data_IF_143770915216
#
_entry.id   IF_143770915216
#
_cell.length_a   1.000
_cell.length_b   1.000
_cell.length_c   1.000
_cell.angle_alpha   90.00
_cell.angle_beta   90.00
_cell.angle_gamma   90.00
#
_symmetry.space_group_name_H-M   'P 1'
#
loop_
_entity.id
_entity.type
_entity.pdbx_description
1 polymer ?
#
# COMPACT_ATOMS: atom_id res chain seq x y z
N UNK A 1 25.27 -24.82 57.61
CA UNK A 1 24.62 -23.73 56.93
C UNK A 1 23.71 -24.59 55.57
N UNK A 2 22.31 -24.64 55.86
CA UNK A 2 21.37 -24.87 54.40
C UNK A 2 21.64 -24.78 53.36
N UNK A 3 21.04 -25.10 52.00
CA UNK A 3 20.24 -24.68 51.38
C UNK A 3 21.18 -24.54 49.87
N UNK A 4 21.17 -25.33 49.31
CA UNK A 4 20.44 -25.67 47.49
C UNK A 4 20.21 -23.91 46.59
N UNK A 5 20.50 -23.99 45.65
CA UNK A 5 20.01 -25.19 44.78
C UNK A 5 20.48 -24.41 42.84
N UNK A 6 20.85 -25.36 42.22
CA UNK A 6 21.29 -24.84 40.98
C UNK A 6 19.79 -24.28 39.90
N UNK A 7 19.94 -22.88 39.17
CA UNK A 7 18.64 -22.79 38.11
C UNK A 7 19.49 -22.00 37.26
N UNK A 8 19.87 -22.43 36.02
CA UNK A 8 19.45 -22.16 34.68
C UNK A 8 19.35 -21.15 34.10
N UNK A 9 20.06 -20.87 33.81
CA UNK A 9 19.88 -18.95 32.50
C UNK A 9 20.03 -19.96 31.26
N UNK A 10 18.72 -20.74 31.27
CA UNK A 10 18.15 -20.71 29.91
C UNK A 10 18.13 -19.41 28.98
N UNK A 11 18.87 -19.39 28.16
CA UNK A 11 19.20 -18.61 26.32
C UNK A 11 17.75 -17.84 26.66
N UNK A 12 18.01 -16.44 26.66
CA UNK A 12 16.67 -15.34 25.78
C UNK A 12 18.40 -14.99 25.03
N UNK A 13 18.16 -16.79 23.85
CA UNK A 13 18.74 -16.33 22.13
C UNK A 13 17.53 -15.29 21.36
N UNK A 14 18.38 -13.52 21.67
CA UNK A 14 17.21 -12.94 20.80
C UNK A 14 17.81 -13.38 19.49
N UNK A 15 16.38 -13.70 18.90
CA UNK A 15 16.09 -14.22 17.60
C UNK A 15 16.97 -13.31 16.71
N UNK A 16 18.22 -13.67 15.99
CA UNK A 16 18.54 -12.51 15.25
C UNK A 16 17.51 -12.50 13.73
N UNK A 17 17.33 -11.76 13.36
CA UNK A 17 16.12 -11.45 12.67
C UNK A 17 17.33 -11.35 11.09
N UNK A 18 17.32 -12.32 10.42
CA UNK A 18 18.19 -12.38 9.14
C UNK A 18 17.21 -11.85 8.23
N UNK A 19 18.20 -10.83 7.65
CA UNK A 19 17.48 -10.15 6.27
C UNK A 19 17.69 -10.82 5.11
N UNK A 20 16.95 -11.59 4.03
CA UNK A 20 17.63 -12.05 3.07
C UNK A 20 17.79 -13.62 3.01
N UNK A 21 18.45 -13.90 1.63
CA UNK A 21 18.68 -15.62 1.73
C UNK A 21 20.05 -15.99 1.72
N UNK A 22 21.07 -14.84 2.33
CA UNK A 22 22.70 -14.80 2.90
C UNK A 22 22.88 -14.15 3.82
N UNK A 23 24.09 -14.48 4.65
CA UNK A 23 24.77 -13.57 5.39
C UNK A 23 24.85 -12.05 4.58
N UNK A 24 24.96 -10.85 5.59
CA UNK A 24 25.46 -9.41 5.07
C UNK A 24 26.71 -9.72 4.82
N UNK A 25 27.07 -8.65 3.74
CA UNK A 25 28.67 -8.70 3.55
C UNK A 25 29.37 -8.11 4.29
N UNK A 26 28.81 -6.79 5.19
CA UNK A 26 29.34 -5.99 6.39
C UNK A 26 27.96 -6.11 7.19
N UNK A 27 28.44 -6.19 8.81
CA UNK A 27 27.69 -5.60 9.75
C UNK A 27 28.34 -3.89 10.13
N UNK A 28 29.33 -3.92 9.41
CA UNK A 28 29.98 -2.27 9.93
C UNK A 28 29.19 -1.20 9.98
N UNK A 29 28.86 -0.08 11.09
CA UNK A 29 28.36 0.74 10.85
C UNK A 29 29.21 1.84 10.35
N UNK A 30 27.94 3.43 9.90
CA UNK A 30 28.63 4.26 9.16
C UNK A 30 29.87 4.72 10.10
N UNK A 31 31.01 5.54 9.03
CA UNK A 31 31.83 6.10 9.56
C UNK A 31 31.45 7.91 10.13
N UNK A 32 32.13 8.54 10.85
CA UNK A 32 31.73 9.93 10.67
C UNK A 32 31.61 10.56 9.56
N UNK A 33 32.56 10.21 8.55
CA UNK A 33 32.33 10.85 6.78
C UNK A 33 31.78 10.06 6.05
N UNK A 34 31.01 9.16 6.46
CA UNK A 34 29.59 8.68 5.92
C UNK A 34 28.90 9.14 6.13
N UNK A 35 28.40 9.70 7.51
CA UNK A 35 27.82 10.12 8.34
C UNK A 35 27.59 11.52 7.82
N UNK A 36 28.26 12.83 7.36
CA UNK A 36 28.34 13.91 6.48
C UNK A 36 27.85 13.53 5.75
N UNK A 37 28.72 12.51 4.28
CA UNK A 37 27.82 12.63 3.07
C UNK A 37 26.77 11.82 2.93
N UNK A 38 25.97 11.37 4.15
CA UNK A 38 24.60 11.28 4.02
C UNK A 38 23.43 12.49 4.12
N UNK A 39 23.81 13.49 5.02
CA UNK A 39 23.49 14.57 5.52
C UNK A 39 23.12 15.02 4.17
N UNK A 40 24.46 15.65 3.56
CA UNK A 40 24.59 15.95 1.98
C UNK A 40 23.47 15.64 0.93
N UNK A 41 23.82 14.32 1.12
CA UNK A 41 22.92 13.56 -0.10
C UNK A 41 21.79 13.96 0.38
N UNK A 42 20.86 13.74 1.47
CA UNK A 42 19.79 14.29 2.18
C UNK A 42 19.01 15.69 1.63
N UNK A 43 20.36 16.42 2.11
CA UNK A 43 19.78 17.86 1.42
C UNK A 43 19.52 17.95 -0.23
N UNK A 44 21.08 17.71 -0.40
CA UNK A 44 20.75 17.45 -2.39
C UNK A 44 19.69 16.81 -2.71
N UNK A 45 18.88 15.81 -2.21
CA UNK A 45 17.39 14.90 -2.88
C UNK A 45 16.23 16.08 -2.39
N UNK A 46 16.50 16.97 -1.06
CA UNK A 46 15.77 17.92 -0.71
C UNK A 46 15.42 18.74 -1.78
N UNK A 47 16.72 19.87 -2.17
CA UNK A 47 16.71 20.83 -2.89
C UNK A 47 16.36 20.20 -4.52
N UNK A 48 16.35 18.93 -4.82
CA UNK A 48 15.76 18.23 -5.95
C UNK A 48 14.53 18.12 -6.07
N UNK A 49 13.31 18.32 -4.81
CA UNK A 49 12.09 18.62 -4.66
C UNK A 49 11.48 17.08 -4.65
N UNK A 50 11.96 16.15 -4.25
CA UNK A 50 11.79 14.90 -4.43
C UNK A 50 10.86 14.18 -3.08
N UNK A 51 11.02 15.45 -1.78
CA UNK A 51 9.94 15.54 -0.51
C UNK A 51 8.89 16.09 -0.95
N UNK A 52 7.56 15.64 -0.28
CA UNK A 52 6.59 16.17 -0.24
C UNK A 52 6.48 17.13 0.66
N UNK A 53 5.20 18.03 0.58
CA UNK A 53 5.04 19.49 1.60
C UNK A 53 4.18 18.32 2.53
N UNK A 54 4.05 19.10 4.19
CA UNK A 54 3.24 18.62 4.78
C UNK A 54 1.91 19.11 4.57
N UNK A 55 1.37 20.08 3.77
CA UNK A 55 0.16 19.89 3.66
C UNK A 55 -0.23 19.06 2.14
N UNK A 56 0.66 18.71 1.50
CA UNK A 56 0.29 17.44 0.31
C UNK A 56 -0.13 16.35 1.20
N UNK A 57 0.91 16.01 2.15
CA UNK A 57 0.51 14.65 2.98
C UNK A 57 -0.76 14.76 3.75
N UNK A 58 -0.82 16.04 4.40
CA UNK A 58 -2.54 16.04 5.05
C UNK A 58 -3.75 15.89 4.13
N UNK A 59 -3.63 16.65 3.06
CA UNK A 59 -4.87 16.57 1.83
C UNK A 59 -4.73 15.02 1.33
N UNK A 60 -3.34 14.20 1.06
CA UNK A 60 -3.59 12.99 0.60
C UNK A 60 -4.17 12.01 1.90
N UNK A 61 -3.85 12.02 3.32
CA UNK A 61 -4.84 11.06 4.18
C UNK A 61 -6.28 11.57 4.21
N UNK A 62 -6.64 12.80 4.36
CA UNK A 62 -8.04 13.15 4.01
C UNK A 62 -8.67 12.43 2.75
N UNK A 63 -8.15 12.64 1.28
CA UNK A 63 -8.45 12.17 0.46
C UNK A 63 -8.82 10.35 0.95
N UNK A 64 -8.15 9.58 1.66
CA UNK A 64 -8.13 8.54 2.20
C UNK A 64 -8.80 7.94 2.61
N UNK A 65 -8.97 9.14 3.76
CA UNK A 65 -10.29 8.90 5.08
C UNK A 65 -11.53 8.95 4.45
N UNK A 66 -11.44 10.12 3.40
CA UNK A 66 -12.97 10.48 2.99
C UNK A 66 -12.90 9.03 1.42
N UNK A 67 -12.12 8.40 1.05
CA UNK A 67 -12.34 7.11 0.01
C UNK A 67 -12.52 6.05 0.61
N UNK A 68 -12.06 5.71 2.19
CA UNK A 68 -12.28 4.60 2.88
C UNK A 68 -14.06 4.41 3.57
N UNK A 69 -14.78 5.83 3.45
CA UNK A 69 -15.83 6.13 3.80
C UNK A 69 -16.79 5.73 2.56
N UNK A 70 -16.76 6.27 1.40
CA UNK A 70 -17.22 5.75 0.02
C UNK A 70 -17.38 4.77 -0.34
N UNK A 71 -15.97 3.88 -0.18
CA UNK A 71 -16.27 2.04 -0.48
C UNK A 71 -16.80 1.45 0.66
N UNK A 72 -17.06 1.94 1.76
CA UNK A 72 -17.65 1.34 3.00
C UNK A 72 -19.44 1.47 2.61
N UNK A 73 -19.83 2.88 2.27
CA UNK A 73 -21.28 3.43 1.91
C UNK A 73 -21.34 2.16 0.34
N UNK A 74 -20.49 2.38 -0.58
CA UNK A 74 -20.94 1.81 -1.59
C UNK A 74 -21.48 0.02 -1.44
N UNK A 75 -20.51 -0.64 -0.42
CA UNK A 75 -20.64 -2.42 -0.62
C UNK A 75 -22.06 -2.15 0.64
N UNK A 76 -22.55 -1.40 1.67
CA UNK A 76 -23.88 -1.46 2.00
C UNK A 76 -24.28 -1.10 1.32
N UNK A 77 -24.60 -0.74 0.05
CA UNK A 77 -26.03 -0.50 -0.91
C UNK A 77 -25.61 -1.33 -2.46
N UNK A 78 -24.73 -2.16 -2.29
CA UNK A 78 -24.50 -3.25 -3.00
C UNK A 78 -25.26 -4.61 -2.49
N UNK A 79 -25.11 -4.65 -0.73
CA UNK A 79 -25.49 -5.41 -0.22
C UNK A 79 -27.06 -5.25 0.04
N UNK A 80 -27.58 -4.29 -0.29
CA UNK A 80 -28.86 -4.39 -0.01
C UNK A 80 -29.57 -4.32 -1.57
N UNK A 81 -28.74 -3.78 -2.62
CA UNK A 81 -29.03 -3.98 -3.57
C UNK A 81 -29.25 -6.05 -4.59
N UNK A 82 -28.51 -6.51 -3.82
CA UNK A 82 -28.71 -7.73 -4.22
C UNK A 82 -29.57 -8.43 -2.91
N UNK A 83 -30.73 -7.86 -2.21
CA UNK A 83 -31.65 -8.45 -1.50
C UNK A 83 -31.28 -8.98 -0.25
N UNK A 84 -29.53 -8.84 0.34
CA UNK A 84 -29.44 -9.13 1.64
C UNK A 84 -30.23 -8.52 2.65
N UNK A 85 -30.10 -9.18 3.89
CA UNK A 85 -30.71 -8.52 5.17
C UNK A 85 -29.93 -7.11 5.50
N UNK A 86 -31.15 -6.39 6.21
CA UNK A 86 -30.59 -5.55 6.77
C UNK A 86 -29.46 -5.23 7.87
N UNK A 87 -29.41 -6.66 8.79
CA UNK A 87 -28.15 -6.75 9.41
C UNK A 87 -26.82 -7.21 8.34
N UNK A 88 -26.72 -8.15 7.63
CA UNK A 88 -25.61 -8.09 6.96
C UNK A 88 -25.42 -6.71 5.98
N UNK A 89 -26.36 -6.00 5.60
CA UNK A 89 -26.07 -4.44 5.26
C UNK A 89 -25.53 -3.44 6.21
N UNK A 90 -25.74 -3.59 7.60
CA UNK A 90 -25.34 -3.08 8.58
C UNK A 90 -23.50 -3.28 8.62
N UNK A 91 -23.51 -4.19 8.73
CA UNK A 91 -22.21 -5.08 8.77
C UNK A 91 -21.05 -5.10 7.72
N UNK A 92 -22.01 -4.83 6.53
CA UNK A 92 -20.79 -4.99 5.17
C UNK A 92 -20.05 -4.46 5.34
N UNK A 93 -18.65 -3.87 5.43
CA UNK A 93 -17.37 -3.53 4.88
C UNK A 93 -16.84 -3.77 3.96
N UNK A 94 -16.25 -2.58 3.41
CA UNK A 94 -14.70 -3.06 2.88
C UNK A 94 -13.60 -1.80 2.86
N UNK A 95 -11.93 -1.99 2.83
CA UNK A 95 -11.61 -1.48 3.73
C UNK A 95 -10.04 -1.31 2.09
N UNK A 96 -9.83 -0.23 2.32
CA UNK A 96 -8.40 0.56 1.49
C UNK A 96 -7.35 0.10 1.80
N UNK A 97 -6.21 -0.18 1.18
CA UNK A 97 -4.76 -0.22 1.46
C UNK A 97 -4.52 0.59 0.26
N UNK A 98 -2.94 1.13 0.84
CA UNK A 98 -2.44 1.79 -0.04
C UNK A 98 -1.28 0.71 -0.20
N UNK A 99 -0.30 1.09 -1.49
CA UNK A 99 1.01 0.06 -2.25
C UNK A 99 1.77 1.10 -2.72
N UNK A 100 2.37 0.65 -3.62
CA UNK A 100 3.80 1.45 -4.40
C UNK A 100 4.15 2.52 -3.88
N UNK A 101 4.45 3.54 -3.98
CA UNK A 101 6.06 4.69 -3.87
C UNK A 101 4.95 5.35 -2.70
N UNK A 102 3.93 5.54 -2.46
CA UNK A 102 3.23 6.03 -1.90
C UNK A 102 3.51 5.41 -0.15
N UNK A 103 2.93 4.18 -0.16
CA UNK A 103 3.19 3.13 1.03
C UNK A 103 4.48 3.11 1.61
N UNK A 104 5.38 2.64 0.04
CA UNK A 104 7.05 2.82 0.88
C UNK A 104 7.64 4.14 1.25
N UNK A 105 6.90 5.24 1.13
CA UNK A 105 7.44 6.55 1.59
C UNK A 105 8.59 7.15 0.63
N UNK A 106 8.57 7.18 -0.35
CA UNK A 106 9.28 7.34 -1.35
C UNK A 106 8.54 7.98 -2.68
N UNK A 107 7.40 8.59 -2.65
CA UNK A 107 6.63 9.01 -3.22
C UNK A 107 7.20 10.78 -3.32
N UNK A 108 7.00 11.61 -4.26
CA UNK A 108 7.58 12.93 -4.58
C UNK A 108 5.84 13.54 -4.75
N UNK A 109 6.22 15.35 -4.75
CA UNK A 109 5.20 15.87 -4.86
C UNK A 109 4.50 15.39 -6.27
N UNK A 110 2.88 15.40 -6.34
CA UNK A 110 1.74 15.33 -7.22
C UNK A 110 1.69 14.11 -7.58
N UNK A 111 2.53 12.70 -7.09
CA UNK A 111 2.67 11.37 -7.27
C UNK A 111 1.08 11.20 -7.23
N UNK A 112 0.74 9.73 -7.70
CA UNK A 112 -0.26 9.22 -7.48
C UNK A 112 -0.44 8.52 -6.19
N UNK A 113 -1.50 7.95 -5.99
CA UNK A 113 -1.61 7.07 -4.64
C UNK A 113 -2.22 5.63 -5.38
N UNK A 114 -1.44 4.36 -5.09
CA UNK A 114 -2.19 3.40 -5.66
C UNK A 114 -2.79 2.89 -4.26
N UNK A 115 -3.95 2.64 -4.84
CA UNK A 115 -4.56 2.11 -3.56
C UNK A 115 -5.61 1.21 -3.91
N UNK A 116 -5.80 -0.19 -3.21
CA UNK A 116 -6.33 -1.46 -3.44
C UNK A 116 -7.89 -0.95 -2.70
N UNK A 117 -9.03 -1.77 -2.65
CA UNK A 117 -10.20 -1.46 -2.11
C UNK A 117 -10.53 -3.55 -1.99
N UNK A 118 -10.06 -3.59 -1.27
CA UNK A 118 -11.14 -4.72 -1.14
C UNK A 118 -12.18 -5.20 -0.28
N UNK A 119 -12.98 -5.92 -1.04
CA UNK A 119 -14.75 -6.16 -0.78
C UNK A 119 -15.10 -7.51 -0.35
N UNK A 120 -16.44 -7.95 -0.30
CA UNK A 120 -16.90 -9.07 0.41
C UNK A 120 -17.40 -9.58 -0.56
N UNK A 121 -17.36 -11.04 -0.93
CA UNK A 121 -17.14 -11.99 -2.08
C UNK A 121 -18.50 -11.49 -2.72
N UNK A 122 -19.79 -10.83 -2.56
CA UNK A 122 -20.94 -10.61 -3.11
C UNK A 122 -21.13 -8.97 -3.74
N UNK A 123 -19.60 -8.28 -3.46
CA UNK A 123 -19.19 -6.77 -4.11
C UNK A 123 -18.36 -7.32 -5.34
N UNK A 124 -18.89 -7.28 -6.95
CA UNK A 124 -18.41 -7.63 -7.53
C UNK A 124 -17.53 -7.16 -8.84
N UNK A 125 -16.84 -7.02 -9.55
CA UNK A 125 -15.92 -6.14 -10.53
C UNK A 125 -17.11 -5.29 -10.74
N UNK A 126 -18.27 -5.99 -11.80
CA UNK A 126 -19.21 -5.20 -11.93
C UNK A 126 -19.91 -4.26 -11.62
N UNK A 127 -20.12 -4.39 -9.60
CA UNK A 127 -20.68 -3.58 -9.02
C UNK A 127 -19.52 -2.59 -8.62
N UNK A 128 -18.12 -2.54 -9.29
CA UNK A 128 -17.16 -1.74 -8.92
C UNK A 128 -16.69 -1.03 -9.79
N UNK A 129 -16.60 -0.79 -10.80
CA UNK A 129 -16.69 -0.53 -12.10
C UNK A 129 -18.07 0.31 -12.45
N UNK A 130 -19.63 -0.07 -12.40
CA UNK A 130 -20.79 0.46 -12.38
C UNK A 130 -21.22 1.27 -11.38
N UNK A 131 -21.95 0.55 -10.00
CA UNK A 131 -22.05 1.37 -8.92
C UNK A 131 -21.50 2.50 -8.07
N UNK A 132 -19.93 1.86 -7.70
CA UNK A 132 -18.78 2.57 -7.06
C UNK A 132 -18.53 4.05 -7.76
N UNK A 133 -18.46 3.44 -9.46
CA UNK A 133 -18.07 4.66 -10.42
C UNK A 133 -19.07 5.69 -10.59
N UNK A 134 -20.50 5.00 -10.80
CA UNK A 134 -21.55 6.18 -10.64
C UNK A 134 -21.64 6.85 -8.93
N UNK A 135 -21.23 6.34 -8.25
CA UNK A 135 -21.50 7.07 -6.84
C UNK A 135 -20.03 8.23 -7.06
N UNK A 136 -18.89 7.32 -7.19
CA UNK A 136 -17.60 8.77 -7.62
C UNK A 136 -17.80 9.84 -8.54
N UNK A 137 -18.90 9.50 -9.35
CA UNK A 137 -19.04 10.62 -10.54
C UNK A 137 -20.14 11.57 -10.29
N UNK A 138 -20.64 11.14 -9.69
CA UNK A 138 -21.83 12.46 -8.82
C UNK A 138 -21.34 13.40 -7.89
N UNK A 139 -20.22 13.16 -7.47
CA UNK A 139 -19.06 14.03 -6.50
C UNK A 139 -18.43 15.21 -7.64
N UNK A 140 -18.49 15.98 -6.65
CA UNK A 140 -18.17 17.28 -7.41
C UNK A 140 -16.60 16.77 -6.93
N UNK A 141 -16.22 16.75 -6.16
CA UNK A 141 -14.82 16.55 -6.07
C UNK A 141 -13.74 15.47 -6.48
N UNK A 142 -14.55 14.48 -7.50
CA UNK A 142 -14.17 14.17 -7.92
C UNK A 142 -13.82 14.56 -9.85
N UNK A 143 -12.19 14.36 -10.46
CA UNK A 143 -12.65 14.73 -11.66
C UNK A 143 -11.33 13.64 -12.18
N UNK A 144 -11.76 13.68 -13.52
CA UNK A 144 -10.74 12.95 -14.40
C UNK A 144 -11.38 11.57 -14.35
N UNK A 145 -12.19 11.16 -13.90
CA UNK A 145 -12.61 9.86 -13.68
C UNK A 145 -12.53 8.49 -15.30
N UNK A 146 -11.78 7.73 -14.78
CA UNK A 146 -10.97 6.91 -16.45
C UNK A 146 -11.25 5.31 -15.67
N UNK A 147 -12.29 4.64 -16.22
CA UNK A 147 -12.17 3.33 -15.38
C UNK A 147 -11.56 2.40 -16.77
N UNK A 148 -10.88 1.61 -16.41
CA UNK A 148 -10.14 0.52 -16.89
C UNK A 148 -10.00 -1.00 -16.59
N UNK A 149 -11.40 -1.71 -17.11
CA UNK A 149 -11.62 -2.83 -16.33
C UNK A 149 -10.88 -4.08 -17.47
N UNK A 150 -10.69 -3.27 -18.83
CA UNK A 150 -9.99 -4.66 -19.67
C UNK A 150 -8.30 -4.49 -19.14
N UNK A 151 -7.98 -3.43 -18.56
CA UNK A 151 -6.24 -3.51 -18.06
C UNK A 151 -5.69 -5.23 -17.55
N UNK A 152 -3.97 -5.41 -17.69
CA UNK A 152 -4.08 -6.86 -16.96
C UNK A 152 -4.08 -6.67 -15.55
N UNK A 153 -4.08 -5.40 -14.88
CA UNK A 153 -4.41 -5.13 -13.50
C UNK A 153 -5.87 -4.28 -13.64
N UNK A 154 -7.09 -4.22 -13.60
CA UNK A 154 -8.06 -3.54 -13.59
C UNK A 154 -8.50 -2.60 -12.67
N UNK A 155 -8.13 -1.01 -13.16
CA UNK A 155 -8.05 -0.24 -12.34
C UNK A 155 -8.80 1.16 -12.83
N UNK A 156 -9.65 1.60 -11.67
CA UNK A 156 -10.58 3.30 -11.75
C UNK A 156 -9.25 4.12 -11.38
N UNK A 157 -9.17 5.12 -12.29
CA UNK A 157 -8.41 6.50 -12.13
C UNK A 157 -9.37 7.38 -12.43
N UNK A 158 -8.80 8.67 -10.91
CA UNK A 158 -9.28 9.56 -11.02
C UNK A 158 -8.27 11.21 -10.02
N UNK A 159 -8.81 11.84 -10.26
CA UNK A 159 -8.48 12.85 -8.96
C UNK A 159 -9.57 13.19 -8.44
N UNK A 160 -9.41 12.92 -6.71
CA UNK A 160 -10.01 13.12 -5.37
C UNK A 160 -9.23 14.56 -4.68
N UNK A 161 -9.89 15.50 -4.85
CA UNK A 161 -9.68 16.75 -4.61
C UNK A 161 -8.14 17.18 -5.04
N UNK A 162 -7.85 16.91 -6.37
CA UNK A 162 -6.73 17.38 -7.00
C UNK A 162 -5.65 16.11 -6.39
N UNK A 163 -5.91 15.18 -5.99
CA UNK A 163 -4.90 14.19 -5.76
C UNK A 163 -5.19 12.91 -6.66
N UNK A 164 -4.41 12.59 -7.41
CA UNK A 164 -4.43 11.57 -8.71
C UNK A 164 -4.97 10.19 -7.59
N UNK A 165 -5.36 9.44 -7.77
CA UNK A 165 -5.66 7.63 -6.94
C UNK A 165 -5.74 6.96 -8.56
N UNK A 166 -4.82 5.56 -8.38
CA UNK A 166 -5.25 4.41 -8.89
C UNK A 166 -5.60 3.57 -8.19
N UNK A 167 -7.15 3.29 -8.45
CA UNK A 167 -8.03 2.72 -7.47
C UNK A 167 -8.29 0.72 -7.74
N UNK A 168 -7.82 0.13 -7.09
CA UNK A 168 -7.54 -1.38 -7.90
C UNK A 168 -8.73 -1.96 -6.84
N UNK A 169 -9.50 -3.29 -7.10
CA UNK A 169 -10.68 -3.78 -6.73
C UNK A 169 -10.00 -5.44 -6.41
N UNK A 170 -10.08 -5.88 -4.99
CA UNK A 170 -10.20 -7.20 -4.99
C UNK A 170 -11.48 -7.89 -4.54
N UNK A 171 -12.17 -8.70 -5.09
CA UNK A 171 -13.03 -9.52 -4.33
C UNK A 171 -12.65 -10.50 -3.15
N UNK A 172 -13.26 -11.10 -2.26
CA UNK A 172 -12.15 -11.36 -1.55
C UNK A 172 -13.27 -12.84 -1.22
N UNK A 173 -12.98 -14.02 -0.91
CA UNK A 173 -14.17 -14.73 -0.51
C UNK A 173 -14.55 -14.96 0.84
N UNK A 174 -14.32 -13.43 1.68
CA UNK A 174 -15.03 -13.15 2.71
C UNK A 174 -16.65 -12.62 2.40
N UNK A 175 -17.89 -13.09 3.78
CA UNK A 175 -18.66 -12.40 3.38
C UNK A 175 -18.97 -11.18 3.98
N UNK A 176 -18.01 -10.52 5.63
CA UNK A 176 -17.78 -9.28 5.98
C UNK A 176 -16.33 -9.00 5.60
N UNK A 177 -15.43 -7.87 5.54
CA UNK A 177 -14.58 -7.54 6.15
C UNK A 177 -14.06 -6.83 7.01
N UNK A 178 -13.07 -7.65 8.17
CA UNK A 178 -12.74 -7.38 9.16
C UNK A 178 -11.85 -6.18 9.32
N UNK A 179 -12.06 -5.25 10.13
CA UNK A 179 -11.03 -4.13 10.44
C UNK A 179 -9.94 -4.32 10.62
N UNK A 180 -9.49 -5.28 10.99
CA UNK A 180 -8.05 -5.56 11.57
C UNK A 180 -7.59 -6.78 10.22
N UNK A 181 -8.51 -6.84 8.82
CA UNK A 181 -8.08 -7.51 8.18
C UNK A 181 -6.02 -7.22 7.84
N UNK A 182 -5.73 -8.27 7.60
CA UNK A 182 -3.81 -8.31 7.12
C UNK A 182 -4.26 -8.94 5.47
N UNK A 183 -3.87 -8.06 4.71
CA UNK A 183 -3.95 -8.39 3.33
C UNK A 183 -2.16 -9.78 2.86
N UNK A 184 -1.27 -9.81 3.89
CA UNK A 184 -0.17 -10.09 3.91
C UNK A 184 -0.32 -11.56 3.99
N UNK A 185 -1.50 -11.82 5.01
CA UNK A 185 -1.55 -13.51 5.34
C UNK A 185 -1.99 -14.57 3.49
N UNK A 186 -1.36 -15.48 3.81
CA UNK A 186 -1.51 -16.29 2.49
C UNK A 186 -3.49 -17.04 2.38
N UNK A 187 -4.10 -17.21 3.48
CA UNK A 187 -5.35 -17.45 3.29
C UNK A 187 -6.32 -16.25 2.26
N UNK A 188 -6.10 -14.86 2.60
CA UNK A 188 -6.20 -14.23 2.03
C UNK A 188 -6.59 -14.46 0.29
N UNK A 189 -5.62 -15.20 -0.14
CA UNK A 189 -5.55 -15.60 -1.95
C UNK A 189 -6.47 -16.84 -1.98
N UNK A 190 -7.21 -17.39 -1.01
CA UNK A 190 -8.06 -18.89 -1.10
C UNK A 190 -9.49 -18.34 -1.97
N UNK A 191 -9.82 -18.88 -3.20
CA UNK A 191 -10.94 -19.01 -3.63
C UNK A 191 -11.12 -18.11 -4.26
N UNK A 192 -10.00 -16.89 -4.81
CA UNK A 192 -10.45 -15.42 -5.52
C UNK A 192 -9.60 -16.27 -6.79
N UNK A 193 -10.50 -14.86 -7.93
CA UNK A 193 -10.05 -15.09 -9.50
C UNK A 193 -8.73 -14.46 -9.30
N UNK A 194 -8.09 -14.51 -10.51
CA UNK A 194 -6.61 -14.28 -11.10
C UNK A 194 -5.99 -12.92 -11.10
N UNK A 195 -7.62 -11.96 -11.11
CA UNK A 195 -7.17 -10.78 -11.09
C UNK A 195 -7.10 -10.12 -9.49
N UNK A 196 -8.18 -10.91 -8.97
CA UNK A 196 -7.86 -10.60 -7.53
C UNK A 196 -6.74 -10.62 -6.88
N UNK A 197 -5.59 -11.62 -7.41
CA UNK A 197 -4.63 -12.10 -7.05
C UNK A 197 -3.78 -11.14 -7.39
N UNK A 198 -3.34 -10.77 -8.57
CA UNK A 198 -3.59 -9.53 -9.03
C UNK A 198 -2.91 -8.26 -8.00
N UNK A 199 -4.30 -7.36 -8.08
CA UNK A 199 -4.63 -6.69 -7.83
C UNK A 199 -4.03 -6.28 -6.22
N UNK A 200 -4.10 -7.72 -5.49
CA UNK A 200 -3.46 -7.40 -3.94
C UNK A 200 -2.17 -7.73 -3.94
N UNK A 201 -1.27 -8.48 -5.12
CA UNK A 201 -0.01 -8.38 -5.04
C UNK A 201 0.88 -7.30 -5.01
N UNK A 202 0.33 -6.17 -5.45
CA UNK A 202 0.72 -4.64 -5.09
C UNK A 202 1.04 -4.38 -3.89
N UNK A 203 -0.29 -4.55 -2.57
CA UNK A 203 -0.06 -4.26 -1.40
C UNK A 203 1.14 -5.67 -1.03
N UNK A 204 0.91 -6.36 -1.11
CA UNK A 204 1.79 -7.96 -0.23
C UNK A 204 3.35 -7.92 -0.79
N UNK A 205 3.59 -7.42 -1.84
CA UNK A 205 5.15 -7.23 -2.45
C UNK A 205 5.53 -5.74 -1.42
N UNK A 206 4.61 -4.83 -1.48
CA UNK A 206 4.89 -3.46 -1.08
C UNK A 206 5.29 -3.79 0.90
N UNK A 207 4.37 -4.30 1.41
CA UNK A 207 4.77 -5.06 2.84
C UNK A 207 5.88 -5.88 3.06
N UNK A 208 5.98 -6.65 2.29
CA UNK A 208 7.56 -7.84 2.31
C UNK A 208 8.62 -7.05 2.02
N UNK A 209 8.70 -5.69 1.21
CA UNK A 209 10.10 -4.96 0.76
C UNK A 209 10.17 -4.25 2.45
N UNK A 210 9.55 -3.78 2.38
CA UNK A 210 8.99 -3.10 4.16
C UNK A 210 9.83 -4.07 5.48
N UNK A 211 9.20 -5.48 5.87
CA UNK A 211 9.62 -6.29 6.47
C UNK A 211 11.04 -6.82 6.25
N UNK A 212 11.66 -6.55 4.95
CA UNK A 212 12.44 -7.14 4.32
C UNK A 212 14.02 -6.67 4.59
N UNK A 213 13.81 -5.59 4.70
CA UNK A 213 14.63 -4.46 5.43
C UNK A 213 15.35 -4.03 6.64
N UNK A 214 16.52 -4.06 7.19
CA UNK A 214 16.85 -3.82 8.08
C UNK A 214 16.74 -2.10 8.67
N UNK A 215 16.91 -1.18 8.05
CA UNK A 215 16.86 0.04 8.08
C UNK A 215 15.79 0.78 7.52
N UNK A 216 14.17 0.80 7.38
CA UNK A 216 13.17 1.11 6.46
C UNK A 216 14.28 3.07 5.78
N UNK A 217 14.59 3.47 6.76
CA UNK A 217 14.73 4.94 6.30
C UNK A 217 16.07 4.69 5.42
N UNK A 218 16.71 4.29 6.28
CA UNK A 218 18.23 4.41 4.53
C UNK A 218 17.72 3.82 3.84
N UNK A 219 16.35 2.52 3.44
CA UNK A 219 15.82 2.10 2.50
C UNK A 219 15.48 3.01 1.61
N UNK A 220 14.25 4.24 2.34
CA UNK A 220 14.03 4.78 1.39
C UNK A 220 14.71 6.33 0.79
N UNK A 221 15.94 6.87 2.05
CA UNK A 221 16.65 7.66 1.27
C UNK A 221 17.34 6.72 0.04
N UNK A 222 18.15 6.53 -0.03
CA UNK A 222 18.68 5.08 -0.91
C UNK A 222 18.01 5.03 -2.18
N UNK A 223 16.25 4.58 -1.84
CA UNK A 223 15.42 4.29 -3.18
C UNK A 223 15.21 5.50 -3.95
N UNK A 224 14.67 6.68 -3.01
CA UNK A 224 14.79 7.88 -3.60
C UNK A 224 16.27 8.04 -4.52
N UNK A 225 16.93 8.76 -4.14
CA UNK A 225 18.50 8.43 -4.61
C UNK A 225 18.55 7.98 -6.02
N UNK A 226 18.49 6.46 -5.97
CA UNK A 226 18.29 5.55 -7.17
C UNK A 226 17.29 6.08 -8.46
N UNK A 227 15.92 5.77 -7.51
CA UNK A 227 14.77 6.94 -8.75
C UNK A 227 14.91 8.08 -9.62
N UNK A 228 15.63 8.93 -8.66
CA UNK A 228 16.28 10.25 -9.43
C UNK A 228 17.41 10.07 -10.62
N UNK A 229 18.44 9.14 -9.73
CA UNK A 229 19.74 8.79 -10.60
C UNK A 229 18.84 8.07 -11.95
N UNK A 230 18.12 6.95 -11.94
CA UNK A 230 18.04 6.29 -12.94
C UNK A 230 16.81 6.82 -14.26
N UNK A 231 16.19 7.85 -13.44
CA UNK A 231 14.78 8.93 -14.49
C UNK A 231 16.27 9.50 -15.02
N UNK A 232 16.98 10.53 -14.49
CA UNK A 232 18.28 11.57 -15.13
C UNK A 232 18.92 10.75 -16.26
N UNK A 233 19.27 8.78 -16.24
CA UNK A 233 19.76 8.49 -16.76
C UNK A 233 18.65 8.05 -18.11
N UNK A 234 17.33 7.72 -18.22
CA UNK A 234 16.84 7.56 -18.60
C UNK A 234 16.32 6.07 -18.97
N UNK A 235 16.77 5.44 -17.76
CA UNK A 235 16.89 3.84 -17.12
C UNK A 235 15.47 3.67 -16.67
N UNK A 236 14.40 4.67 -16.29
CA UNK A 236 13.32 4.11 -15.29
C UNK A 236 12.32 3.97 -16.59
N UNK A 237 12.11 3.32 -16.99
CA UNK A 237 10.18 2.72 -17.37
C UNK A 237 10.21 1.06 -17.22
N UNK A 238 8.93 0.68 -16.81
CA UNK A 238 8.59 -0.77 -17.03
C UNK A 238 8.17 -0.81 -18.53
N UNK A 239 8.19 -0.10 -19.01
CA UNK A 239 7.24 0.08 -20.95
C UNK A 239 8.68 -0.31 -21.20
N UNK A 240 9.03 -0.98 -22.09
CA UNK A 240 10.04 -1.35 -22.93
C UNK A 240 9.13 -0.70 -24.54
N UNK A 241 9.18 0.52 -24.76
CA UNK A 241 9.13 1.14 -25.93
C UNK A 241 9.75 0.42 -26.99
N UNK A 242 9.56 -0.44 -27.54
CA UNK A 242 10.19 -0.94 -28.82
C UNK A 242 9.31 -0.35 -29.78
#
# INVERSE_FOLDING_TARGET
>A
MMGSTGQSESAYAATRTVYGVSEPISTGGPTEIDVVKNNELEKFLADAGLYESQEEAIKREEVLGRLDQIVKKWVRNVSRAKGHSEHLAQEANAKIFTFGSYRLGVHGPGADIDTLCVGPRYATREDFFGELHSMLLEMEEIQELHPVPDAHVPVMKFKFNEISIDLLYANVALWVIPEDLDVSQESILHGVDEQTVRSLNGCRVTDQVLHLVPSIQSFRTTLRCMRLWAKRRGVYSNVRKL
#
